data_IF_386608100355
#
_entry.id   IF_386608100355
#
_cell.length_a   1.000
_cell.length_b   1.000
_cell.length_c   1.000
_cell.angle_alpha   90.00
_cell.angle_beta   90.00
_cell.angle_gamma   90.00
#
_symmetry.space_group_name_H-M   'P 1'
#
loop_
_entity.id
_entity.type
_entity.pdbx_description
1 polymer ?
#
# COMPACT_ATOMS: atom_id res chain seq x y z
N UNK A 1 28.82 -31.95 3.71
CA UNK A 1 27.93 -30.82 4.39
C UNK A 1 26.31 -31.19 4.60
N UNK A 2 26.09 -31.93 5.96
CA UNK A 2 24.21 -32.28 5.87
C UNK A 2 23.39 -31.08 6.35
N UNK A 3 23.11 -30.91 5.41
CA UNK A 3 21.73 -29.80 5.50
C UNK A 3 20.63 -29.90 7.08
N UNK A 4 20.82 -29.30 8.09
CA UNK A 4 19.58 -29.66 9.13
C UNK A 4 18.27 -29.05 8.43
N UNK A 5 17.50 -29.42 8.58
CA UNK A 5 15.81 -28.65 8.61
C UNK A 5 15.85 -27.77 9.17
N UNK A 6 15.30 -26.79 8.22
CA UNK A 6 14.94 -25.64 9.24
C UNK A 6 13.34 -25.65 9.34
N UNK A 7 12.27 -25.12 10.67
CA UNK A 7 10.95 -24.86 10.92
C UNK A 7 10.85 -23.41 10.47
N UNK A 8 9.46 -23.29 10.23
CA UNK A 8 9.27 -21.46 10.53
C UNK A 8 9.34 -21.10 11.64
N UNK A 9 9.18 -21.55 12.53
CA UNK A 9 9.78 -20.70 13.78
C UNK A 9 11.14 -20.33 14.32
N UNK A 10 12.24 -21.44 13.85
CA UNK A 10 13.38 -21.76 14.37
C UNK A 10 13.73 -20.52 13.34
N UNK A 11 12.98 -20.16 11.76
CA UNK A 11 13.70 -19.56 10.62
C UNK A 11 13.17 -17.77 11.48
N UNK A 12 11.80 -17.37 12.02
CA UNK A 12 11.70 -16.71 12.51
C UNK A 12 12.73 -16.07 13.85
N UNK A 13 12.98 -16.94 14.98
CA UNK A 13 13.90 -16.91 16.22
C UNK A 13 14.86 -15.97 15.34
N UNK A 14 15.95 -16.69 14.52
CA UNK A 14 17.27 -16.30 13.79
C UNK A 14 16.71 -15.09 13.38
N UNK A 15 15.78 -14.64 12.66
CA UNK A 15 15.63 -13.23 12.00
C UNK A 15 15.10 -12.73 12.83
N UNK A 16 14.47 -12.49 13.88
CA UNK A 16 13.71 -11.71 15.13
C UNK A 16 14.74 -10.26 15.17
N UNK A 17 15.90 -10.34 15.78
CA UNK A 17 16.69 -9.12 15.51
C UNK A 17 16.59 -7.94 14.69
N UNK A 18 16.39 -8.60 13.25
CA UNK A 18 16.97 -7.90 12.36
C UNK A 18 15.37 -7.55 11.61
N UNK A 19 14.24 -7.77 12.16
CA UNK A 19 13.24 -8.26 11.57
C UNK A 19 12.84 -6.75 12.50
N UNK A 20 12.93 -6.69 13.32
CA UNK A 20 12.51 -5.82 14.80
C UNK A 20 13.05 -4.58 14.71
N UNK A 21 14.50 -4.01 13.98
CA UNK A 21 15.11 -3.17 13.26
C UNK A 21 14.66 -2.61 12.03
N UNK A 22 14.17 -3.50 11.11
CA UNK A 22 13.69 -3.20 9.84
C UNK A 22 11.96 -2.42 10.02
N UNK A 23 11.61 -2.93 11.15
CA UNK A 23 10.15 -3.00 11.46
C UNK A 23 10.22 -1.30 12.35
N UNK A 24 10.67 -1.00 13.44
CA UNK A 24 11.40 -0.42 14.07
C UNK A 24 11.75 1.10 13.05
N UNK A 25 12.96 1.11 12.02
CA UNK A 25 12.70 1.76 11.23
C UNK A 25 12.13 2.27 10.24
N UNK A 26 11.09 1.18 9.91
CA UNK A 26 9.71 1.52 8.74
C UNK A 26 8.98 2.59 9.57
N UNK A 27 8.39 1.90 10.91
CA UNK A 27 7.51 3.16 11.50
C UNK A 27 7.87 4.29 12.09
N UNK A 28 9.12 4.38 12.68
CA UNK A 28 9.68 5.61 12.56
C UNK A 28 9.90 6.63 11.12
N UNK A 29 10.43 5.94 10.33
CA UNK A 29 10.32 6.66 9.23
C UNK A 29 8.76 6.69 8.68
N UNK A 30 7.68 6.42 8.28
CA UNK A 30 6.41 6.78 8.37
C UNK A 30 6.36 7.82 9.68
N UNK A 31 6.30 8.19 10.67
CA UNK A 31 6.17 9.25 11.28
C UNK A 31 6.51 10.39 11.27
N UNK A 32 8.16 10.18 11.17
CA UNK A 32 8.51 11.15 10.32
C UNK A 32 8.21 12.34 9.12
N UNK A 33 7.52 11.39 7.97
CA UNK A 33 7.21 11.69 6.74
C UNK A 33 6.03 12.02 7.59
N UNK A 34 4.72 11.54 8.23
CA UNK A 34 3.87 12.28 8.32
C UNK A 34 3.64 13.73 9.26
N UNK A 35 4.79 13.39 10.06
CA UNK A 35 5.05 14.88 10.76
C UNK A 35 5.41 16.21 10.03
N UNK A 36 6.32 15.72 8.89
CA UNK A 36 6.54 16.87 8.14
C UNK A 36 6.05 17.04 6.98
N UNK A 37 4.73 16.03 6.86
CA UNK A 37 3.96 17.33 5.84
C UNK A 37 2.16 17.27 6.37
N UNK A 38 1.99 16.87 7.37
CA UNK A 38 0.73 17.17 8.17
C UNK A 38 0.03 18.46 7.76
N UNK A 39 0.74 19.87 7.82
CA UNK A 39 0.36 21.11 7.70
C UNK A 39 0.55 21.12 6.01
N UNK A 40 0.86 20.66 5.26
CA UNK A 40 0.95 20.52 4.05
C UNK A 40 0.64 19.63 3.18
N UNK A 41 -0.88 18.69 3.64
CA UNK A 41 -0.98 18.25 3.09
C UNK A 41 -2.92 18.24 3.44
N UNK A 42 -4.13 17.78 2.82
CA UNK A 42 -5.13 18.04 3.29
C UNK A 42 -5.97 16.29 4.02
N UNK A 43 -4.96 15.64 3.49
CA UNK A 43 -5.43 14.06 3.83
C UNK A 43 -4.50 13.42 3.81
N UNK A 44 -4.26 12.19 4.68
CA UNK A 44 -3.03 11.28 4.55
C UNK A 44 -4.02 9.99 4.14
N UNK A 45 -4.07 9.22 3.29
CA UNK A 45 -3.92 7.49 3.12
C UNK A 45 -2.87 6.79 2.93
N UNK A 46 -3.22 5.40 3.25
CA UNK A 46 -2.68 4.37 2.74
C UNK A 46 -3.04 3.36 1.59
N UNK A 47 -2.42 3.30 0.34
CA UNK A 47 -2.80 2.10 -0.28
C UNK A 47 -3.02 1.14 -0.56
N UNK A 48 -3.65 0.86 -0.37
CA UNK A 48 -4.22 -1.04 0.51
C UNK A 48 -4.88 -1.75 -0.87
N UNK A 49 -3.87 -3.03 -1.24
CA UNK A 49 -4.59 -3.95 -2.25
C UNK A 49 -4.65 -5.42 -2.10
N UNK A 50 -5.01 -5.38 -0.84
CA UNK A 50 -5.32 -6.98 -0.15
C UNK A 50 -3.82 -7.73 -0.52
N UNK A 51 -2.26 -7.04 -1.51
CA UNK A 51 -1.35 -8.30 -1.36
C UNK A 51 -0.50 -7.96 -0.08
N UNK A 52 0.51 -8.79 -0.26
CA UNK A 52 1.44 -8.99 0.85
C UNK A 52 2.35 -7.73 1.34
N UNK A 53 2.38 -7.22 0.35
CA UNK A 53 3.53 -5.88 1.34
C UNK A 53 2.42 -4.27 1.50
N UNK A 54 1.10 -4.23 0.72
CA UNK A 54 -0.18 -3.48 1.21
C UNK A 54 -0.67 -4.36 2.95
N UNK A 55 -0.29 -5.25 2.84
CA UNK A 55 -0.65 -5.82 4.59
C UNK A 55 0.49 -5.57 5.74
N UNK A 56 1.78 -5.66 4.93
CA UNK A 56 2.54 -5.03 6.06
C UNK A 56 2.60 -3.77 6.39
N UNK A 57 2.52 -3.08 4.92
CA UNK A 57 2.67 -1.77 4.90
C UNK A 57 1.60 -1.17 5.60
N UNK A 58 0.55 -1.82 5.95
CA UNK A 58 -0.82 -0.99 6.24
C UNK A 58 -0.81 -1.54 8.44
N UNK A 59 -0.08 -2.68 8.44
CA UNK A 59 0.72 -2.73 9.88
C UNK A 59 1.89 -2.44 10.37
N UNK A 60 2.35 -1.99 9.78
CA UNK A 60 3.61 -0.49 9.75
C UNK A 60 2.92 0.75 10.49
N UNK A 61 1.95 1.37 9.49
CA UNK A 61 1.52 2.62 9.82
C UNK A 61 0.73 2.88 11.08
N UNK A 62 -0.61 2.05 10.93
CA UNK A 62 -1.65 1.63 12.47
C UNK A 62 -0.62 1.84 13.23
N UNK A 63 0.21 0.99 13.46
CA UNK A 63 1.33 1.26 14.34
C UNK A 63 2.64 2.26 14.89
N UNK A 64 2.51 3.33 13.98
CA UNK A 64 2.97 4.61 13.75
C UNK A 64 2.10 5.91 14.07
N UNK A 65 0.72 5.47 13.52
CA UNK A 65 0.08 6.92 13.41
C UNK A 65 -1.69 6.30 14.02
N UNK A 66 -2.02 7.63 14.58
CA UNK A 66 -3.43 7.17 14.81
C UNK A 66 -4.54 6.71 14.03
N UNK A 67 -5.51 6.00 14.31
CA UNK A 67 -6.43 5.28 13.35
C UNK A 67 -7.55 6.42 12.17
N UNK A 68 -6.98 8.00 13.45
CA UNK A 68 -7.93 9.06 12.51
C UNK A 68 -7.47 9.70 12.13
N UNK A 69 -5.59 9.45 12.01
CA UNK A 69 -4.82 10.72 11.17
C UNK A 69 -4.72 10.42 9.24
N UNK A 70 -4.98 8.83 9.13
CA UNK A 70 -5.35 8.38 7.63
C UNK A 70 -6.66 7.69 7.77
N UNK A 71 -6.37 7.19 6.15
CA UNK A 71 -7.77 6.68 5.64
C UNK A 71 -6.93 5.47 4.86
N UNK A 72 -7.68 3.97 5.27
CA UNK A 72 -7.15 3.02 4.09
C UNK A 72 -7.93 3.25 2.49
N UNK A 73 -7.23 3.47 1.79
CA UNK A 73 -7.90 3.19 0.29
C UNK A 73 -7.33 1.75 -0.51
N UNK A 74 -8.76 1.24 -0.57
CA UNK A 74 -8.53 -0.04 -1.52
C UNK A 74 -9.17 0.72 -2.91
N UNK A 75 -8.61 0.38 -4.08
CA UNK A 75 -8.91 0.60 -5.63
C UNK A 75 -9.72 -0.62 -5.85
N UNK A 76 -10.63 -0.31 -5.92
CA UNK A 76 -11.14 -1.66 -6.43
C UNK A 76 -11.18 -1.63 -8.33
N UNK A 77 -10.89 -2.22 -8.95
CA UNK A 77 -10.36 -2.21 -10.35
C UNK A 77 -11.43 -2.91 -10.99
N UNK A 78 -12.63 -3.10 -10.51
CA UNK A 78 -13.81 -3.95 -11.11
C UNK A 78 -13.04 -5.89 -11.83
N UNK A 79 -11.64 -5.94 -11.76
CA UNK A 79 -10.92 -6.76 -12.28
C UNK A 79 -10.19 -7.93 -11.01
N UNK A 80 -10.68 -7.41 -9.52
CA UNK A 80 -9.81 -7.80 -9.33
C UNK A 80 -10.39 -9.63 -8.36
N UNK A 81 -9.87 -10.74 -8.19
CA UNK A 81 -10.21 -11.75 -8.00
C UNK A 81 -10.59 -12.14 -6.35
N UNK A 82 -11.84 -13.28 -6.61
CA UNK A 82 -12.22 -13.30 -4.92
C UNK A 82 -11.18 -13.42 -3.89
N UNK A 83 -10.47 -13.68 -4.21
CA UNK A 83 -8.90 -14.04 -3.04
C UNK A 83 -8.89 -12.93 -2.39
N UNK A 84 -8.57 -11.61 -3.61
CA UNK A 84 -8.07 -10.13 -3.01
C UNK A 84 -9.23 -9.78 -2.62
N UNK A 85 -10.71 -10.02 -3.17
CA UNK A 85 -11.55 -9.91 -2.25
C UNK A 85 -11.51 -10.02 -0.83
N UNK A 86 -11.22 -11.26 -0.30
CA UNK A 86 -11.43 -12.16 0.98
C UNK A 86 -10.28 -11.45 1.54
N UNK A 87 -9.08 -11.12 0.79
CA UNK A 87 -8.12 -10.81 1.92
C UNK A 87 -8.24 -9.09 2.19
N UNK A 88 -9.00 -8.66 1.36
CA UNK A 88 -9.58 -7.11 1.85
C UNK A 88 -10.81 -6.99 3.02
N UNK A 89 -11.42 -8.19 3.14
CA UNK A 89 -12.30 -8.56 4.28
C UNK A 89 -11.73 -8.63 5.21
N UNK A 90 -11.15 -9.59 5.58
CA UNK A 90 -10.28 -10.47 6.79
C UNK A 90 -9.17 -9.02 7.20
N UNK A 91 -8.45 -8.46 6.12
CA UNK A 91 -8.03 -7.27 6.54
C UNK A 91 -9.25 -6.15 7.47
N UNK A 92 -9.89 -6.06 6.73
CA UNK A 92 -10.99 -4.88 7.51
C UNK A 92 -11.59 -5.02 8.44
N UNK A 93 -11.79 -6.26 8.83
CA UNK A 93 -11.76 -7.53 10.20
C UNK A 93 -11.12 -7.11 11.02
N UNK A 94 -9.70 -7.42 10.39
CA UNK A 94 -8.45 -7.68 11.68
C UNK A 94 -8.38 -6.30 11.80
N UNK A 95 -8.63 -5.29 11.10
CA UNK A 95 -8.15 -3.38 11.66
C UNK A 95 -9.50 -2.53 11.27
N UNK A 96 -10.58 -2.77 12.56
CA UNK A 96 -11.79 -2.60 12.32
C UNK A 96 -11.73 -1.52 12.97
N UNK A 97 -11.31 -0.75 13.38
CA UNK A 97 -10.95 0.60 13.94
C UNK A 97 -9.89 1.55 13.25
N UNK A 98 -10.17 0.82 11.95
CA UNK A 98 -9.31 1.84 10.89
C UNK A 98 -10.50 2.35 10.02
N UNK A 99 -10.51 3.28 9.05
CA UNK A 99 -11.60 3.93 8.12
C UNK A 99 -11.04 3.20 6.36
N UNK A 100 -11.56 2.22 5.92
CA UNK A 100 -11.77 1.98 5.27
C UNK A 100 -12.47 2.33 4.07
N UNK A 101 -11.94 2.74 2.98
CA UNK A 101 -12.90 3.82 2.01
C UNK A 101 -12.66 2.91 0.48
N UNK A 102 -13.09 2.20 -0.21
CA UNK A 102 -12.77 1.92 -1.37
C UNK A 102 -13.62 3.02 -2.34
N UNK A 103 -12.15 3.13 -3.31
CA UNK A 103 -12.28 3.90 -4.52
C UNK A 103 -12.72 2.99 -6.21
N UNK A 104 -13.74 3.59 -6.72
CA UNK A 104 -14.02 2.68 -7.86
C UNK A 104 -14.09 3.76 -9.41
N UNK A 105 -14.06 3.24 -10.12
CA UNK A 105 -14.58 3.75 -11.10
C UNK A 105 -15.75 3.84 -11.61
N UNK A 106 -16.31 5.04 -12.42
CA UNK A 106 -17.73 4.83 -12.35
C UNK A 106 -18.27 3.65 -13.68
N UNK A 107 -17.38 3.58 -14.23
CA UNK A 107 -17.10 2.77 -15.32
C UNK A 107 -16.59 1.42 -15.30
N UNK A 108 -17.08 0.15 -15.30
CA UNK A 108 -16.58 -1.07 -14.89
C UNK A 108 -15.65 -1.29 -15.99
N UNK A 109 -15.07 -2.53 -15.99
CA UNK A 109 -13.37 -2.99 -16.39
C UNK A 109 -13.90 -3.26 -17.83
N UNK A 110 -15.44 -3.85 -17.53
CA UNK A 110 -16.08 -4.62 -19.10
C UNK A 110 -16.24 -3.68 -20.20
N UNK A 111 -17.22 -2.76 -19.90
CA UNK A 111 -17.77 -1.43 -20.09
C UNK A 111 -15.63 -0.72 -20.89
N UNK A 112 -15.14 -0.63 -19.68
CA UNK A 112 -14.05 0.20 -20.60
C UNK A 112 -13.17 -0.11 -21.60
N UNK A 113 -13.09 -1.99 -21.45
CA UNK A 113 -12.89 -2.88 -22.37
C UNK A 113 -13.47 -2.75 -23.83
N UNK A 114 -14.76 -2.43 -23.77
CA UNK A 114 -15.38 -2.54 -25.09
C UNK A 114 -15.10 -1.09 -25.50
N UNK A 115 -15.24 -0.31 -24.83
CA UNK A 115 -15.11 1.38 -25.50
C UNK A 115 -13.01 1.88 -26.15
N UNK A 116 -12.27 1.25 -25.39
CA UNK A 116 -10.73 1.53 -25.07
C UNK A 116 -10.32 0.43 -25.22
N UNK A 117 -10.77 -0.87 -25.41
CA UNK A 117 -9.64 -1.77 -25.96
C UNK A 117 -9.35 -2.67 -24.58
N UNK A 118 -9.03 -4.16 -24.83
CA UNK A 118 -8.30 -4.29 -23.68
C UNK A 118 -6.69 -3.59 -23.29
N UNK A 119 -6.40 -3.70 -21.68
CA UNK A 119 -5.36 -3.03 -21.47
C UNK A 119 -3.76 -3.51 -21.91
N UNK A 120 -2.70 -3.08 -22.33
CA UNK A 120 -1.48 -3.74 -22.55
C UNK A 120 -0.46 -3.15 -22.44
N UNK A 121 0.73 -3.82 -22.83
CA UNK A 121 2.19 -3.26 -21.97
C UNK A 121 2.37 -1.41 -23.09
N UNK A 122 1.67 -1.50 -24.17
CA UNK A 122 1.88 -0.30 -24.71
C UNK A 122 0.50 0.49 -24.48
N UNK A 123 -0.97 0.34 -24.40
CA UNK A 123 -1.79 1.17 -24.08
C UNK A 123 -2.05 0.84 -22.24
N UNK A 124 -1.47 1.50 -22.25
CA UNK A 124 -1.55 1.69 -20.79
C UNK A 124 -2.31 2.85 -19.96
N UNK A 125 -3.88 2.67 -19.96
CA UNK A 125 -4.37 3.81 -19.76
C UNK A 125 -5.18 3.13 -18.24
N UNK A 126 -5.27 1.78 -17.81
CA UNK A 126 -6.55 1.31 -16.93
C UNK A 126 -5.76 1.50 -15.70
N UNK A 127 -4.56 1.81 -14.97
CA UNK A 127 -3.89 2.51 -14.12
C UNK A 127 -4.66 3.76 -13.75
N UNK A 128 -4.77 4.32 -14.76
CA UNK A 128 -5.33 5.90 -14.86
C UNK A 128 -6.58 6.42 -14.10
N UNK A 129 -7.36 5.08 -15.00
CA UNK A 129 -9.19 4.95 -14.75
C UNK A 129 -9.44 4.14 -14.02
N UNK A 130 -8.98 3.12 -13.65
CA UNK A 130 -9.36 2.40 -12.50
C UNK A 130 -8.62 2.05 -11.16
N UNK A 131 -7.39 2.99 -11.01
CA UNK A 131 -6.79 3.22 -9.32
C UNK A 131 -6.52 4.94 -9.29
N UNK A 132 -5.74 5.51 -10.12
CA UNK A 132 -5.58 6.63 -9.67
C UNK A 132 -6.52 7.75 -9.58
N UNK A 133 -7.29 8.15 -10.88
CA UNK A 133 -7.80 9.18 -10.95
C UNK A 133 -9.35 8.39 -10.29
N UNK A 134 -9.55 7.37 -9.77
CA UNK A 134 -10.91 7.14 -8.83
C UNK A 134 -10.62 7.39 -7.52
N UNK A 135 -9.57 7.32 -6.87
CA UNK A 135 -8.59 7.37 -5.36
C UNK A 135 -8.75 8.92 -5.31
N UNK A 136 -8.20 9.72 -6.25
CA UNK A 136 -8.33 11.23 -5.86
C UNK A 136 -9.33 11.61 -6.14
N UNK A 137 -10.67 11.21 -6.63
CA UNK A 137 -11.75 11.82 -7.16
C UNK A 137 -12.38 11.42 -5.44
N UNK A 138 -12.74 10.17 -4.81
CA UNK A 138 -12.75 9.46 -3.49
C UNK A 138 -12.04 10.77 -2.41
N UNK A 139 -10.93 11.09 -2.59
CA UNK A 139 -9.91 11.57 -1.50
C UNK A 139 -10.69 13.24 -1.38
N UNK A 140 -10.83 13.87 -2.33
CA UNK A 140 -11.22 15.23 -3.01
C UNK A 140 -13.12 15.30 -2.16
N UNK A 141 -13.57 14.38 -2.28
CA UNK A 141 -15.12 14.51 -2.04
C UNK A 141 -15.06 14.08 0.29
N UNK A 142 -14.29 13.21 0.07
CA UNK A 142 -13.96 13.21 1.77
C UNK A 142 -13.57 14.56 2.56
N UNK A 143 -12.41 15.24 1.50
CA UNK A 143 -12.08 16.71 2.42
C UNK A 143 -12.34 17.75 2.22
N UNK A 144 -13.97 17.75 0.69
CA UNK A 144 -14.54 18.51 0.36
C UNK A 144 -14.11 19.86 0.23
N UNK A 145 -12.99 19.32 -0.86
CA UNK A 145 -12.52 20.60 -1.61
C UNK A 145 -12.24 20.41 -2.87
N UNK A 146 -11.89 21.49 -3.95
CA UNK A 146 -11.64 21.42 -5.05
C UNK A 146 -10.81 20.71 -5.61
N UNK A 147 -9.74 20.61 -5.57
CA UNK A 147 -8.47 20.01 -5.20
C UNK A 147 -7.93 19.34 -4.10
N UNK A 148 -7.48 17.74 -4.42
CA UNK A 148 -6.35 17.51 -3.03
C UNK A 148 -5.31 17.76 -3.02
N UNK A 149 -4.67 17.50 -1.97
CA UNK A 149 -3.13 17.38 -1.68
C UNK A 149 -3.07 15.89 -0.88
N UNK A 150 -2.56 15.09 -1.07
CA UNK A 150 -2.77 13.42 -0.26
C UNK A 150 -1.23 13.08 -0.17
N UNK A 151 -0.97 12.96 0.97
CA UNK A 151 0.18 12.04 1.80
C UNK A 151 -0.14 10.73 1.51
N UNK A 152 0.02 9.42 0.55
CA UNK A 152 0.27 8.45 0.09
C UNK A 152 1.22 7.50 0.51
N UNK A 153 0.99 6.61 1.32
CA UNK A 153 1.91 5.73 1.98
C UNK A 153 1.82 4.35 0.73
N UNK A 154 2.56 3.81 -0.23
CA UNK A 154 2.32 2.95 -0.41
C UNK A 154 3.68 1.62 -0.67
N UNK A 155 3.34 -0.02 -0.50
CA UNK A 155 4.11 -0.53 -0.57
C UNK A 155 4.91 -1.15 -1.77
N UNK A 156 5.45 -0.23 -2.44
CA UNK A 156 6.58 0.32 -3.36
C UNK A 156 7.85 -0.50 -2.88
N UNK A 157 8.98 -1.98 -3.80
CA UNK A 157 9.86 -2.04 -3.31
C UNK A 157 10.81 -1.82 -4.42
N UNK A 158 12.23 -1.57 -4.31
CA UNK A 158 13.33 -1.52 -5.03
C UNK A 158 13.62 -2.71 -6.24
N UNK A 159 13.40 -3.58 -5.61
CA UNK A 159 13.59 -5.45 -5.77
C UNK A 159 12.46 -5.37 -7.03
N UNK A 160 11.36 -4.77 -7.23
CA UNK A 160 10.05 -5.44 -7.87
C UNK A 160 10.50 -4.67 -8.99
N UNK A 161 11.38 -3.95 -9.78
CA UNK A 161 11.79 -3.90 -11.03
C UNK A 161 13.05 -2.91 -11.13
N UNK A 162 13.55 -3.28 -12.50
CA UNK A 162 14.92 -1.97 -12.61
C UNK A 162 14.15 -0.59 -12.95
N UNK A 163 12.89 -0.19 -12.91
CA UNK A 163 12.57 1.40 -12.83
C UNK A 163 12.49 1.36 -11.52
N UNK A 164 11.77 0.83 -10.63
CA UNK A 164 11.49 0.87 -9.14
C UNK A 164 13.13 1.12 -8.32
N UNK A 165 13.61 0.73 -8.66
CA UNK A 165 15.27 0.67 -7.93
C UNK A 165 15.83 2.11 -7.99
N UNK A 166 15.13 2.73 -9.30
CA UNK A 166 15.67 4.47 -9.01
C UNK A 166 14.50 4.99 -8.29
N UNK A 167 13.55 4.80 -7.38
CA UNK A 167 12.59 5.66 -6.90
C UNK A 167 13.67 6.11 -5.50
N UNK A 168 12.82 7.22 -4.87
CA UNK A 168 12.75 7.63 -3.47
C UNK A 168 11.73 7.32 -2.73
N UNK A 169 12.54 7.11 -1.71
CA UNK A 169 11.55 6.60 -0.34
C UNK A 169 10.31 7.70 -0.48
N UNK A 170 10.67 9.12 -0.58
CA UNK A 170 9.57 10.15 -0.96
C UNK A 170 9.60 10.68 -2.02
N UNK A 171 8.60 10.76 -2.92
CA UNK A 171 8.13 11.29 -3.97
C UNK A 171 6.87 12.19 -3.97
N UNK A 172 7.44 13.64 -4.47
CA UNK A 172 6.17 14.22 -4.47
C UNK A 172 5.95 14.27 -6.40
N UNK A 173 4.50 14.49 -6.62
CA UNK A 173 4.51 15.15 -7.93
C UNK A 173 4.57 13.81 -8.75
N UNK A 174 4.68 12.72 -8.15
CA UNK A 174 5.45 11.38 -9.09
C UNK A 174 4.18 10.83 -9.96
N UNK A 175 3.43 10.28 -9.21
CA UNK A 175 1.65 9.37 -9.69
C UNK A 175 1.14 10.60 -10.17
N UNK A 176 0.61 11.84 -9.41
CA UNK A 176 0.08 12.78 -10.17
C UNK A 176 0.33 14.43 -9.15
N UNK A 177 0.09 15.34 -9.59
CA UNK A 177 0.92 16.46 -9.14
C UNK A 177 0.85 16.73 -7.68
N UNK A 178 -0.91 16.55 -7.47
CA UNK A 178 -1.60 16.63 -5.84
C UNK A 178 -1.29 15.34 -5.25
N UNK A 179 -0.54 14.51 -5.05
CA UNK A 179 -0.19 13.46 -4.16
C UNK A 179 1.61 13.49 -4.01
N UNK A 180 1.89 12.70 -2.81
CA UNK A 180 2.92 12.84 -2.09
C UNK A 180 3.11 11.30 -1.85
N UNK A 181 4.02 10.50 -2.49
CA UNK A 181 4.22 8.84 -2.41
C UNK A 181 5.06 8.63 -1.33
N UNK A 182 4.88 7.68 -0.15
CA UNK A 182 5.78 7.70 0.89
C UNK A 182 6.06 6.11 0.50
N UNK A 183 7.05 5.42 0.83
CA UNK A 183 7.64 4.21 0.17
C UNK A 183 8.54 3.51 1.51
N UNK A 184 7.81 3.22 2.96
CA UNK A 184 8.66 2.80 4.08
C UNK A 184 9.17 1.18 3.68
N UNK A 185 8.55 0.13 2.19
CA UNK A 185 9.24 -0.47 2.16
C UNK A 185 10.33 -0.52 0.98
N UNK A 186 10.46 0.59 0.72
CA UNK A 186 11.17 0.60 -0.68
C UNK A 186 12.48 -0.15 -0.64
N UNK A 187 13.37 -0.43 0.68
CA UNK A 187 14.51 -1.15 0.59
C UNK A 187 14.34 -2.73 1.33
N UNK A 188 13.13 -2.99 1.39
CA UNK A 188 12.56 -4.66 1.95
C UNK A 188 12.67 -5.62 0.70
N UNK A 189 13.46 -6.80 1.11
CA UNK A 189 13.56 -7.81 0.09
C UNK A 189 11.99 -8.46 0.69
N UNK A 190 11.71 -9.69 -0.54
CA UNK A 190 10.53 -10.08 -0.67
C UNK A 190 10.55 -11.73 0.67
N UNK A 191 11.62 -11.77 1.00
CA UNK A 191 11.87 -12.82 2.58
C UNK A 191 11.54 -11.83 3.85
N UNK A 192 11.76 -10.46 3.47
CA UNK A 192 11.66 -9.95 4.72
C UNK A 192 10.48 -9.31 4.94
N UNK A 193 9.45 -9.33 3.79
CA UNK A 193 7.77 -9.17 3.52
C UNK A 193 7.36 -10.55 4.66
N UNK A 194 7.48 -11.64 3.66
CA UNK A 194 7.23 -12.79 4.13
C UNK A 194 7.35 -13.22 5.63
N UNK A 195 8.62 -13.13 6.22
CA UNK A 195 9.20 -12.87 7.55
C UNK A 195 8.29 -12.48 8.28
N UNK A 196 7.91 -10.63 7.64
CA UNK A 196 7.11 -9.85 8.71
C UNK A 196 5.71 -10.42 8.87
N UNK A 197 5.27 -11.21 7.81
CA UNK A 197 3.24 -11.56 7.72
C UNK A 197 3.62 -13.07 9.06
N UNK A 198 4.93 -13.66 8.87
CA UNK A 198 4.41 -14.99 9.68
C UNK A 198 4.84 -15.07 11.03
N UNK A 199 5.92 -13.51 11.61
CA UNK A 199 5.94 -13.28 12.77
C UNK A 199 4.85 -12.33 13.24
N UNK A 200 3.99 -11.72 12.50
CA UNK A 200 2.91 -11.24 12.91
C UNK A 200 1.85 -11.92 12.95
N UNK A 201 1.32 -13.03 12.48
CA UNK A 201 0.85 -13.71 12.18
C UNK A 201 -0.84 -12.78 11.37
N UNK A 202 -0.40 -12.11 10.46
CA UNK A 202 -1.25 -11.29 9.47
C UNK A 202 -1.13 -11.62 7.85
N UNK A 203 -0.52 -12.78 7.64
CA UNK A 203 -1.03 -13.67 6.31
C UNK A 203 -2.10 -14.62 6.10
N UNK A 204 -3.08 -14.25 5.27
CA UNK A 204 -4.61 -15.05 5.30
C UNK A 204 -5.10 -14.46 3.96
#
# INVERSE_FOLDING_TARGET
>A
MKLQPMTVQKMLDINMTIMDGLAQSAIVFVRNVYEKYLRKVDTTAVAFSGGKDSLVLLDLVQRALDPGDFVVVFSDTTMEISATLDAVEKAKQRWSNLNFITAKSDCDAETTWREFGPPSRVHRWCCTVHKSAPTLLLLKELVKKPSVRALVYDGVRAEESVSRAGYCSVTEGGKHSGQINASPLLKWNSGEIFLYLLQRKIFF
#
